data_IF_121170961115
#
_entry.id   IF_121170961115
#
_cell.length_a   1.000
_cell.length_b   1.000
_cell.length_c   1.000
_cell.angle_alpha   90.00
_cell.angle_beta   90.00
_cell.angle_gamma   90.00
#
_symmetry.space_group_name_H-M   'P 1'
#
loop_
_entity.id
_entity.type
_entity.pdbx_description
1 polymer ?
#
# COMPACT_ATOMS: atom_id res chain seq x y z
N UNK A 1 59.96 -2.42 42.68
CA UNK A 1 59.27 -1.93 41.67
C UNK A 1 58.45 -3.32 41.52
N UNK A 2 56.69 -3.10 40.77
CA UNK A 2 55.92 -4.21 41.14
C UNK A 2 56.06 -5.36 39.60
N UNK A 3 55.67 -6.34 39.79
CA UNK A 3 55.40 -7.72 39.16
C UNK A 3 54.94 -7.02 37.78
N UNK A 4 55.31 -7.93 36.74
CA UNK A 4 54.74 -8.78 35.77
C UNK A 4 55.20 -10.34 35.06
N UNK A 5 54.37 -11.08 35.89
CA UNK A 5 54.38 -12.84 35.33
C UNK A 5 53.14 -12.60 34.53
N UNK A 6 53.57 -12.70 33.05
CA UNK A 6 52.18 -13.54 31.94
C UNK A 6 52.65 -15.19 31.98
N UNK A 7 51.35 -15.52 32.65
CA UNK A 7 51.07 -16.72 32.57
C UNK A 7 49.92 -17.12 31.59
N UNK A 8 50.02 -17.88 30.75
CA UNK A 8 49.02 -18.43 29.41
C UNK A 8 48.08 -19.77 29.71
N UNK A 9 47.05 -19.37 29.83
CA UNK A 9 45.64 -20.46 29.55
C UNK A 9 44.78 -19.98 28.48
N UNK A 10 44.21 -21.25 27.79
CA UNK A 10 43.46 -21.22 26.35
C UNK A 10 43.00 -21.66 27.18
N UNK A 11 41.43 -22.00 26.13
CA UNK A 11 39.79 -22.51 26.16
C UNK A 11 39.19 -22.04 26.82
N UNK A 12 37.67 -21.10 26.82
CA UNK A 12 36.44 -22.23 26.39
C UNK A 12 35.59 -21.39 25.02
N UNK A 13 35.12 -22.25 24.35
CA UNK A 13 33.94 -21.58 23.79
C UNK A 13 32.87 -21.49 24.16
N UNK A 14 31.50 -21.12 23.75
CA UNK A 14 30.21 -21.28 23.55
C UNK A 14 29.76 -20.57 24.80
N UNK A 15 29.15 -19.03 24.86
CA UNK A 15 27.73 -18.85 25.44
C UNK A 15 27.27 -17.42 24.52
N UNK A 16 25.98 -17.80 24.90
CA UNK A 16 25.21 -16.02 24.63
C UNK A 16 25.16 -15.74 23.66
N UNK A 17 24.79 -16.15 22.31
CA UNK A 17 24.04 -15.26 21.22
C UNK A 17 22.25 -15.46 22.49
N UNK A 18 21.93 -14.02 23.09
CA UNK A 18 21.09 -13.53 23.26
C UNK A 18 19.98 -13.38 22.32
N UNK A 19 19.54 -14.62 21.84
CA UNK A 19 17.89 -14.43 20.86
C UNK A 19 17.10 -13.61 22.14
N UNK A 20 16.18 -12.25 21.56
CA UNK A 20 14.89 -11.75 22.85
C UNK A 20 14.16 -13.46 22.55
N UNK A 21 14.15 -14.28 23.08
CA UNK A 21 12.94 -15.42 23.22
C UNK A 21 11.96 -14.62 23.36
N UNK A 22 10.84 -15.14 22.78
CA UNK A 22 9.36 -15.02 23.27
C UNK A 22 9.55 -15.29 24.61
N UNK A 23 9.16 -14.53 25.37
CA UNK A 23 8.61 -14.54 26.92
C UNK A 23 7.08 -14.62 26.79
N UNK A 24 6.43 -14.70 26.00
CA UNK A 24 4.77 -14.68 26.94
C UNK A 24 4.62 -15.46 27.30
N UNK A 25 5.36 -17.28 27.16
CA UNK A 25 4.77 -18.02 28.13
C UNK A 25 4.95 -18.39 29.50
N UNK A 26 5.13 -17.11 30.37
CA UNK A 26 5.55 -17.51 31.78
C UNK A 26 3.92 -16.81 32.45
N UNK A 27 2.95 -16.21 31.74
CA UNK A 27 1.87 -15.35 32.74
C UNK A 27 0.53 -15.30 31.93
N UNK A 28 -0.05 -16.41 31.35
CA UNK A 28 -1.55 -16.49 30.57
C UNK A 28 -1.39 -15.37 29.81
N UNK A 29 -2.89 -15.70 29.40
CA UNK A 29 -2.85 -14.90 27.93
C UNK A 29 -2.85 -13.08 28.79
N UNK A 30 -1.92 -11.92 28.38
CA UNK A 30 -2.08 -10.89 28.30
C UNK A 30 -3.54 -10.62 27.91
N UNK A 31 -3.74 -9.50 28.84
CA UNK A 31 -5.23 -8.55 28.05
C UNK A 31 -4.70 -7.80 27.16
N UNK A 32 -5.76 -7.82 26.16
CA UNK A 32 -5.40 -6.77 24.97
C UNK A 32 -5.29 -5.35 25.15
N UNK A 33 -4.39 -4.81 24.56
CA UNK A 33 -4.23 -3.28 24.73
C UNK A 33 -5.25 -2.43 24.94
N UNK A 34 -6.12 -2.92 23.55
CA UNK A 34 -7.78 -2.48 23.35
C UNK A 34 -8.42 -3.24 22.78
N UNK A 35 -9.72 -2.68 23.17
CA UNK A 35 -10.56 -3.49 22.29
C UNK A 35 -11.88 -2.61 21.29
N UNK A 36 -11.94 -2.85 20.10
CA UNK A 36 -12.66 -1.82 19.62
C UNK A 36 -13.97 -2.64 18.94
N UNK A 37 -15.37 -1.43 19.47
CA UNK A 37 -16.56 -2.10 19.06
C UNK A 37 -16.59 -2.40 17.70
N UNK A 38 -16.88 -3.25 16.42
CA UNK A 38 -17.25 -3.31 15.29
C UNK A 38 -18.36 -3.54 14.76
N UNK A 39 -19.15 -2.99 14.06
CA UNK A 39 -20.42 -2.94 13.23
C UNK A 39 -20.06 -3.33 11.71
N UNK A 40 -20.51 -4.77 11.36
CA UNK A 40 -20.18 -4.80 9.58
C UNK A 40 -21.94 -4.69 9.47
N UNK A 41 -22.05 -3.91 8.34
CA UNK A 41 -23.69 -3.61 7.57
C UNK A 41 -23.49 -3.73 6.42
N UNK A 42 -24.68 -4.23 5.60
CA UNK A 42 -25.13 -4.43 4.35
C UNK A 42 -25.58 -5.80 4.08
N UNK A 43 -25.70 -6.37 2.82
CA UNK A 43 -26.50 -7.80 2.25
C UNK A 43 -25.16 -8.19 2.00
N UNK A 44 -24.27 -8.99 2.90
CA UNK A 44 -23.06 -10.59 2.29
C UNK A 44 -23.69 -10.73 0.96
N UNK A 45 -24.60 -11.38 0.58
CA UNK A 45 -25.62 -11.82 -0.20
C UNK A 45 -25.53 -11.15 -1.71
N UNK A 46 -25.66 -9.93 -1.70
CA UNK A 46 -25.65 -8.86 -2.70
C UNK A 46 -24.03 -8.92 -3.36
N UNK A 47 -23.08 -9.00 -2.59
CA UNK A 47 -21.78 -8.50 -2.72
C UNK A 47 -20.87 -9.89 -2.93
N UNK A 48 -21.30 -11.21 -2.19
CA UNK A 48 -20.13 -11.46 -2.23
C UNK A 48 -20.01 -12.95 -3.72
N UNK A 49 -18.85 -13.09 -3.44
CA UNK A 49 -18.66 -13.57 -5.28
C UNK A 49 -18.26 -15.37 -4.68
N UNK A 50 -18.38 -16.10 -3.57
CA UNK A 50 -17.98 -17.25 -3.19
C UNK A 50 -19.33 -18.07 -2.54
N UNK A 51 -20.12 -19.05 -2.81
CA UNK A 51 -21.05 -19.49 -2.22
C UNK A 51 -21.06 -19.52 -0.36
N UNK A 52 -19.85 -19.48 -0.16
CA UNK A 52 -19.67 -19.92 1.40
C UNK A 52 -17.99 -18.64 1.68
N UNK A 53 -18.47 -17.91 2.18
CA UNK A 53 -17.01 -16.90 2.13
C UNK A 53 -16.74 -17.42 3.83
N UNK A 54 -15.39 -17.30 4.11
CA UNK A 54 -14.69 -17.68 5.22
C UNK A 54 -14.90 -16.56 5.61
N UNK A 55 -15.27 -15.25 6.28
CA UNK A 55 -15.63 -14.35 6.20
C UNK A 55 -14.64 -13.89 7.79
N UNK A 56 -13.58 -12.86 7.86
CA UNK A 56 -12.73 -12.34 8.69
C UNK A 56 -12.72 -11.10 8.50
N UNK A 57 -11.83 -10.40 9.44
CA UNK A 57 -12.11 -9.21 9.34
C UNK A 57 -10.72 -8.82 10.17
N UNK A 58 -9.49 -8.09 9.13
CA UNK A 58 -8.29 -7.58 9.49
C UNK A 58 -8.28 -5.83 10.27
N UNK A 59 -7.15 -5.38 10.69
CA UNK A 59 -6.83 -4.42 10.82
C UNK A 59 -5.37 -4.29 9.23
N UNK A 60 -5.54 -2.77 9.02
CA UNK A 60 -4.53 -2.54 7.85
C UNK A 60 -4.11 -1.40 8.21
N UNK A 61 -2.93 -1.29 8.44
CA UNK A 61 -2.04 -0.61 8.63
C UNK A 61 -1.69 0.52 7.32
N UNK A 62 -1.69 2.25 7.17
CA UNK A 62 -1.32 2.83 6.26
C UNK A 62 0.25 2.92 5.95
N UNK A 63 0.54 3.35 4.98
CA UNK A 63 1.72 4.02 4.74
C UNK A 63 1.52 5.87 4.47
N UNK A 64 2.25 6.42 4.68
CA UNK A 64 2.39 8.11 4.03
C UNK A 64 2.47 7.65 2.40
N UNK A 65 1.16 8.29 2.01
CA UNK A 65 0.63 8.89 0.72
C UNK A 65 2.00 9.02 -0.05
N UNK A 66 2.07 8.42 -1.11
CA UNK A 66 3.09 8.75 -1.93
C UNK A 66 2.48 8.18 -3.53
N UNK A 67 1.73 9.55 -4.36
CA UNK A 67 1.45 9.22 -5.68
C UNK A 67 2.08 8.64 -6.40
N UNK A 68 2.07 8.02 -7.40
CA UNK A 68 2.74 7.66 -8.69
C UNK A 68 3.08 9.18 -9.31
N UNK A 69 4.24 9.95 -9.93
CA UNK A 69 3.97 10.36 -10.28
C UNK A 69 3.12 10.98 -11.82
N UNK A 70 3.22 9.98 -12.70
CA UNK A 70 2.35 9.61 -13.72
C UNK A 70 0.85 9.71 -13.50
N UNK A 71 0.49 9.46 -12.01
CA UNK A 71 -0.96 9.42 -11.31
C UNK A 71 -1.89 10.97 -11.18
N UNK A 72 -0.39 11.45 -11.09
CA UNK A 72 -0.71 12.90 -10.85
C UNK A 72 -0.87 14.15 -12.10
N UNK A 73 -0.17 14.12 -12.62
CA UNK A 73 -0.45 14.51 -14.22
C UNK A 73 -1.47 14.68 -14.39
N UNK A 74 -1.85 16.20 -14.74
CA UNK A 74 -3.07 16.33 -15.70
C UNK A 74 -2.82 15.57 -16.42
N UNK A 75 -4.33 14.82 -17.33
CA UNK A 75 -3.99 14.30 -18.60
C UNK A 75 -4.08 15.39 -19.97
N UNK A 76 -3.53 15.05 -20.92
CA UNK A 76 -3.60 16.13 -22.30
C UNK A 76 -4.51 15.69 -23.37
N UNK A 77 -5.35 14.79 -22.78
CA UNK A 77 -6.14 13.77 -23.89
C UNK A 77 -7.09 13.09 -22.95
N UNK A 78 -8.87 13.22 -23.59
CA UNK A 78 -9.49 12.09 -22.95
C UNK A 78 -8.87 10.40 -22.82
N UNK A 79 -7.93 10.03 -24.01
CA UNK A 79 -7.84 8.93 -24.06
C UNK A 79 -6.43 8.67 -22.89
N UNK A 80 -5.63 9.82 -22.65
CA UNK A 80 -5.16 9.28 -21.74
C UNK A 80 -5.87 9.20 -20.52
N UNK A 81 -6.76 10.37 -19.81
CA UNK A 81 -7.67 10.51 -18.62
C UNK A 81 -7.78 8.75 -18.28
N UNK A 82 -8.88 8.33 -19.80
CA UNK A 82 -9.45 6.57 -19.66
C UNK A 82 -8.25 5.44 -19.07
N UNK A 83 -7.33 5.70 -19.83
CA UNK A 83 -6.13 4.81 -19.87
C UNK A 83 -5.78 5.01 -17.84
N UNK A 84 -4.97 6.48 -17.69
CA UNK A 84 -4.58 6.89 -16.14
C UNK A 84 -5.80 6.21 -15.64
N UNK A 85 -7.26 6.47 -15.44
CA UNK A 85 -8.38 6.39 -14.78
C UNK A 85 -8.47 4.33 -14.44
N UNK A 86 -8.11 3.87 -15.49
CA UNK A 86 -8.14 2.05 -15.24
C UNK A 86 -7.17 1.69 -14.77
N UNK A 87 -5.29 2.29 -14.98
CA UNK A 87 -3.93 2.03 -15.07
C UNK A 87 -3.71 2.55 -13.16
N UNK A 88 -4.15 3.73 -12.84
CA UNK A 88 -3.51 4.34 -11.62
C UNK A 88 -4.29 3.82 -10.85
N UNK A 89 -3.95 3.57 -9.25
CA UNK A 89 -4.52 3.60 -7.73
C UNK A 89 -5.53 5.20 -7.76
N UNK A 90 -6.22 5.48 -7.42
CA UNK A 90 -7.02 6.87 -7.30
C UNK A 90 -5.82 7.23 -5.82
N UNK A 91 -5.55 8.48 -6.63
CA UNK A 91 -4.68 9.11 -5.36
C UNK A 91 -4.90 9.06 -3.82
N UNK A 92 -6.31 9.32 -3.69
CA UNK A 92 -7.02 9.85 -2.38
C UNK A 92 -7.06 8.53 -1.72
N UNK A 93 -7.00 7.08 -2.22
CA UNK A 93 -7.70 6.30 -1.50
C UNK A 93 -6.56 5.57 -0.69
N UNK A 94 -7.49 5.34 0.58
CA UNK A 94 -6.00 4.85 1.59
C UNK A 94 -5.16 3.25 1.00
N UNK A 95 -3.63 3.66 1.57
CA UNK A 95 -2.91 3.06 0.80
C UNK A 95 -1.99 2.68 2.20
N UNK A 96 -2.39 0.78 2.04
CA UNK A 96 -2.05 -0.33 2.64
C UNK A 96 -0.72 -0.38 3.11
N UNK A 97 -0.17 -0.68 3.86
CA UNK A 97 1.45 -1.14 3.79
C UNK A 97 1.67 -2.21 4.74
N UNK A 98 0.64 -2.88 6.06
CA UNK A 98 1.12 -3.50 6.61
C UNK A 98 -0.14 -4.24 7.28
N UNK A 99 -0.53 -5.16 6.71
CA UNK A 99 -1.96 -6.22 7.27
C UNK A 99 -1.37 -6.58 8.91
N UNK A 100 -1.93 -6.30 10.13
CA UNK A 100 -2.27 -6.67 11.44
C UNK A 100 -2.77 -8.38 11.69
N UNK A 101 -3.80 -7.58 13.28
CA UNK A 101 -4.27 -8.97 13.40
C UNK A 101 -5.71 -9.14 13.18
N UNK A 102 -6.02 -10.39 12.82
CA UNK A 102 -7.55 -10.47 11.92
C UNK A 102 -8.37 -12.02 13.00
N UNK A 103 -9.66 -11.42 12.66
CA UNK A 103 -10.58 -12.63 14.06
C UNK A 103 -11.58 -13.14 12.74
N UNK A 104 -12.15 -14.29 13.07
CA UNK A 104 -13.04 -14.57 12.51
C UNK A 104 -14.63 -13.67 12.55
N UNK A 105 -15.28 -13.41 11.80
CA UNK A 105 -16.44 -12.41 11.19
C UNK A 105 -17.95 -13.04 11.49
N UNK A 106 -18.63 -12.97 11.96
CA UNK A 106 -20.10 -13.07 11.92
C UNK A 106 -20.70 -12.26 11.27
N UNK A 107 -21.33 -11.36 10.43
CA UNK A 107 -21.85 -10.77 9.47
C UNK A 107 -23.11 -10.03 10.27
N UNK A 108 -23.34 -8.83 10.38
CA UNK A 108 -24.59 -8.24 11.24
C UNK A 108 -24.69 -8.39 12.41
N UNK A 109 -23.48 -8.86 13.14
CA UNK A 109 -23.94 -8.72 14.53
C UNK A 109 -22.33 -7.73 15.08
N UNK A 110 -22.66 -7.23 16.16
CA UNK A 110 -21.55 -6.22 16.69
C UNK A 110 -20.86 -7.16 17.49
N UNK A 111 -19.58 -6.74 16.92
CA UNK A 111 -18.47 -7.76 17.58
C UNK A 111 -17.22 -7.36 18.58
N UNK A 112 -16.42 -7.46 18.97
CA UNK A 112 -15.44 -6.89 20.00
C UNK A 112 -13.90 -7.66 19.28
N UNK A 113 -13.24 -6.44 18.50
CA UNK A 113 -11.44 -7.02 18.07
C UNK A 113 -10.57 -6.35 19.15
N UNK A 114 -10.28 -7.15 19.38
CA UNK A 114 -8.83 -6.94 20.70
C UNK A 114 -7.82 -6.67 19.70
N UNK A 115 -7.31 -5.84 20.20
CA UNK A 115 -5.65 -5.17 19.79
C UNK A 115 -4.98 -5.51 20.49
N UNK A 116 -3.71 -6.91 20.33
CA UNK A 116 -2.58 -6.77 21.40
C UNK A 116 -1.58 -6.44 21.26
N UNK A 117 -1.19 -6.10 19.87
CA UNK A 117 0.12 -5.12 19.35
C UNK A 117 -0.18 -3.70 18.70
N UNK A 118 1.19 -2.80 18.88
CA UNK A 118 1.37 -1.72 18.60
C UNK A 118 1.42 -1.47 16.91
N UNK A 119 1.39 -0.47 16.64
CA UNK A 119 1.85 -0.45 14.90
C UNK A 119 3.22 -0.24 14.94
N UNK A 120 3.67 -0.93 13.97
CA UNK A 120 5.15 -1.50 14.22
C UNK A 120 5.96 0.40 13.37
N UNK A 121 6.90 0.52 13.79
CA UNK A 121 7.49 1.70 13.26
C UNK A 121 8.11 2.42 11.72
N UNK A 122 7.41 1.12 10.97
CA UNK A 122 7.78 1.15 9.54
C UNK A 122 5.86 2.39 9.01
N UNK A 123 4.95 1.86 10.06
CA UNK A 123 3.88 2.27 9.39
C UNK A 123 3.68 3.59 10.31
N UNK A 124 4.08 4.36 11.65
CA UNK A 124 4.29 5.43 12.17
C UNK A 124 4.78 6.69 11.56
N UNK A 125 4.30 7.31 11.30
CA UNK A 125 5.50 8.73 11.01
C UNK A 125 4.98 10.05 11.81
N UNK A 126 6.31 10.43 11.51
CA UNK A 126 6.86 11.76 12.75
C UNK A 126 8.19 11.14 13.74
N UNK A 127 8.50 11.69 14.12
CA UNK A 127 9.32 12.37 14.75
C UNK A 127 9.62 11.48 16.66
N UNK A 128 10.17 10.88 17.10
CA UNK A 128 10.66 10.04 18.07
C UNK A 128 9.51 10.57 19.55
N UNK A 129 9.36 11.79 19.34
CA UNK A 129 8.67 12.64 20.59
C UNK A 129 7.18 12.39 19.65
N UNK A 130 6.54 12.31 18.74
CA UNK A 130 5.54 12.48 17.78
C UNK A 130 5.20 12.16 16.57
N UNK A 131 4.17 10.93 16.80
CA UNK A 131 4.49 9.76 15.75
C UNK A 131 2.72 9.48 15.60
N UNK A 132 2.53 9.57 14.83
CA UNK A 132 1.31 8.84 14.09
C UNK A 132 0.75 7.62 13.24
N UNK A 133 -0.05 6.60 13.92
CA UNK A 133 -0.21 5.73 13.19
C UNK A 133 -1.99 5.05 12.32
N UNK A 134 -2.15 5.13 11.23
CA UNK A 134 -3.72 4.97 11.24
C UNK A 134 -3.98 3.87 10.12
N UNK A 135 -5.20 3.35 10.52
CA UNK A 135 -5.24 1.83 9.70
C UNK A 135 -6.92 1.89 9.36
N UNK A 136 -7.27 1.46 8.43
CA UNK A 136 -8.73 0.94 7.97
C UNK A 136 -8.97 -0.52 8.87
N UNK A 137 -10.14 -1.06 9.57
CA UNK A 137 -10.62 -2.37 9.19
C UNK A 137 -11.02 -2.71 8.63
N UNK A 138 -10.67 -4.12 7.57
CA UNK A 138 -10.70 -4.65 6.53
C UNK A 138 -11.67 -5.91 6.49
N UNK A 139 -12.81 -6.01 6.33
CA UNK A 139 -13.58 -7.04 5.63
C UNK A 139 -13.29 -8.20 4.55
N UNK A 140 -12.84 -9.06 4.62
CA UNK A 140 -12.40 -10.14 3.89
C UNK A 140 -12.41 -11.20 3.49
N UNK A 141 -13.06 -12.55 2.59
CA UNK A 141 -13.21 -13.34 2.37
C UNK A 141 -11.68 -14.14 2.54
N UNK A 142 -11.42 -14.85 3.53
CA UNK A 142 -10.22 -15.67 3.82
C UNK A 142 -10.09 -17.06 2.80
N UNK A 143 -9.26 -16.99 1.24
CA UNK A 143 -9.64 -17.97 0.56
C UNK A 143 -9.16 -19.45 0.94
N UNK A 144 -7.83 -18.89 1.13
CA UNK A 144 -6.38 -20.08 1.69
C UNK A 144 -6.94 -20.52 2.90
N UNK A 145 -7.73 -19.77 3.71
CA UNK A 145 -7.50 -20.74 5.17
C UNK A 145 -6.80 -20.06 5.95
N UNK A 146 -5.69 -18.60 5.65
CA UNK A 146 -4.62 -18.63 6.22
C UNK A 146 -4.58 -18.31 7.59
N UNK A 147 -6.03 -17.36 7.85
CA UNK A 147 -6.34 -16.77 8.63
C UNK A 147 -5.61 -15.17 8.76
N UNK A 148 -5.05 -15.11 7.98
CA UNK A 148 -4.74 -13.85 7.67
C UNK A 148 -4.76 -12.77 6.38
N UNK A 149 -5.29 -11.69 6.47
CA UNK A 149 -5.41 -10.79 5.15
C UNK A 149 -3.84 -10.61 4.47
N UNK A 150 -3.84 -11.34 3.19
CA UNK A 150 -2.90 -11.13 2.27
C UNK A 150 -2.82 -9.82 1.37
N UNK A 151 -1.73 -9.23 2.18
CA UNK A 151 -2.13 -8.10 0.89
C UNK A 151 -1.53 -8.01 -0.56
N UNK A 152 -2.39 -7.72 -1.68
CA UNK A 152 -2.25 -8.28 -3.31
C UNK A 152 -0.45 -6.86 -3.14
N UNK A 153 0.11 -7.40 -4.31
CA UNK A 153 1.16 -6.40 -4.78
C UNK A 153 0.14 -6.34 -6.64
N UNK A 154 0.88 -5.07 -6.86
CA UNK A 154 0.69 -5.24 -8.50
C UNK A 154 1.54 -6.07 -9.04
N UNK A 155 0.97 -7.09 -9.94
CA UNK A 155 1.96 -7.93 -10.82
C UNK A 155 2.62 -6.81 -11.66
N UNK A 156 4.30 -7.67 -12.25
CA UNK A 156 4.14 -7.01 -12.90
C UNK A 156 4.45 -7.88 -14.63
N UNK A 157 4.14 -7.62 -15.96
CA UNK A 157 4.32 -8.43 -17.01
C UNK A 157 5.89 -8.52 -16.29
N UNK A 158 6.21 -10.11 -17.28
CA UNK A 158 6.89 -10.49 -16.84
C UNK A 158 8.39 -10.17 -17.54
N UNK A 159 9.28 -9.70 -17.10
CA UNK A 159 10.58 -9.59 -17.78
C UNK A 159 11.85 -9.97 -17.81
N UNK A 160 12.55 -10.47 -18.29
CA UNK A 160 13.93 -10.99 -18.53
C UNK A 160 14.78 -9.64 -18.91
N UNK A 161 15.93 -10.03 -17.68
CA UNK A 161 17.17 -9.09 -17.71
C UNK A 161 17.98 -9.70 -19.10
N UNK A 162 18.63 -8.79 -19.75
CA UNK A 162 19.51 -8.91 -20.79
C UNK A 162 20.84 -10.11 -20.17
N UNK A 163 20.71 -10.19 -19.27
CA UNK A 163 21.56 -11.46 -18.94
C UNK A 163 21.12 -12.71 -18.44
N UNK A 164 19.65 -12.81 -18.95
CA UNK A 164 18.82 -14.31 -18.89
C UNK A 164 18.35 -14.38 -17.70
N UNK A 165 18.52 -13.46 -16.60
CA UNK A 165 18.16 -13.98 -15.06
C UNK A 165 16.97 -13.20 -15.05
N UNK A 166 15.86 -14.16 -15.20
CA UNK A 166 14.52 -13.98 -14.97
C UNK A 166 14.44 -13.63 -13.41
N UNK A 167 14.39 -12.30 -13.34
CA UNK A 167 14.13 -12.10 -11.65
C UNK A 167 12.44 -12.63 -11.41
N UNK A 168 13.10 -14.12 -10.86
CA UNK A 168 11.92 -14.72 -9.79
C UNK A 168 10.90 -13.91 -9.16
N UNK A 169 10.74 -12.35 -9.50
CA UNK A 169 9.78 -12.16 -8.27
C UNK A 169 8.39 -12.81 -9.66
N UNK A 170 8.00 -13.83 -9.94
CA UNK A 170 6.74 -14.43 -10.20
C UNK A 170 6.87 -15.04 -8.33
N UNK A 171 5.67 -14.22 -7.92
CA UNK A 171 5.06 -14.24 -6.72
C UNK A 171 4.61 -15.18 -7.48
N UNK A 172 4.78 -16.37 -7.91
CA UNK A 172 3.81 -17.78 -8.31
C UNK A 172 2.30 -17.96 -7.26
N UNK A 173 1.60 -17.77 -8.19
CA UNK A 173 0.08 -17.63 -7.31
C UNK A 173 -1.02 -17.10 -6.59
N UNK A 174 -0.97 -15.97 -7.78
CA UNK A 174 -2.25 -14.80 -7.24
C UNK A 174 -3.45 -15.23 -7.51
N UNK A 175 -3.66 -16.89 -7.54
CA UNK A 175 -5.10 -17.35 -7.96
C UNK A 175 -5.80 -18.04 -6.48
N UNK A 176 -5.53 -17.70 -5.22
CA UNK A 176 -6.36 -17.36 -4.53
C UNK A 176 -6.35 -16.33 -3.64
N UNK A 177 -5.77 -15.24 -3.97
CA UNK A 177 -5.80 -14.29 -3.00
C UNK A 177 -7.23 -13.52 -2.60
N UNK A 178 -7.45 -12.87 -0.93
CA UNK A 178 -8.19 -12.87 -0.07
C UNK A 178 -9.37 -12.02 -1.09
N UNK A 179 -10.46 -12.07 -0.69
CA UNK A 179 -11.67 -11.12 -1.09
C UNK A 179 -11.92 -9.68 -0.05
N UNK A 180 -11.61 -8.52 -0.70
CA UNK A 180 -12.50 -7.97 0.04
C UNK A 180 -13.55 -7.37 -0.16
N UNK A 181 -14.65 -7.21 0.90
CA UNK A 181 -15.96 -7.02 0.50
C UNK A 181 -16.59 -5.70 1.32
N UNK A 182 -15.36 -5.08 2.39
CA UNK A 182 -15.66 -4.14 3.35
C UNK A 182 -14.53 -3.24 3.30
N UNK A 183 -14.22 -1.94 3.70
CA UNK A 183 -13.22 -1.08 4.62
C UNK A 183 -14.07 -0.04 5.20
N UNK A 184 -13.41 0.09 6.12
CA UNK A 184 -13.56 1.32 7.61
C UNK A 184 -13.23 2.81 6.85
N UNK A 185 -12.03 2.67 6.18
CA UNK A 185 -11.74 3.66 5.37
C UNK A 185 -10.95 3.37 4.18
N UNK A 186 -11.40 3.35 3.00
CA UNK A 186 -11.41 2.81 1.93
C UNK A 186 -10.17 4.22 0.89
N UNK A 187 -10.73 5.84 1.25
CA UNK A 187 -10.82 7.07 0.17
C UNK A 187 -11.37 7.64 1.32
N UNK A 188 -10.34 8.84 1.11
CA UNK A 188 -10.28 10.51 1.88
C UNK A 188 -11.09 11.13 1.01
N UNK A 189 -12.46 10.84 0.07
CA UNK A 189 -13.72 11.37 -0.83
C UNK A 189 -14.38 11.03 -0.38
N UNK A 190 -14.57 9.71 0.66
CA UNK A 190 -15.87 9.34 1.15
C UNK A 190 -16.04 9.57 2.57
N UNK A 191 -16.93 9.47 3.67
CA UNK A 191 -17.26 9.42 4.57
C UNK A 191 -16.48 8.01 5.66
N UNK A 192 -15.44 8.24 6.10
CA UNK A 192 -14.28 7.23 6.72
C UNK A 192 -14.50 7.34 8.33
N UNK A 193 -14.03 6.04 8.72
CA UNK A 193 -14.09 6.01 10.15
C UNK A 193 -12.58 4.98 10.15
N UNK A 194 -11.73 5.58 10.92
CA UNK A 194 -10.28 5.09 10.85
C UNK A 194 -9.88 4.78 12.34
N UNK A 195 -9.19 3.69 12.80
CA UNK A 195 -8.03 3.31 13.69
C UNK A 195 -7.02 4.47 13.72
N UNK A 196 -6.44 5.02 14.87
CA UNK A 196 -5.42 5.70 14.85
C UNK A 196 -4.59 5.36 16.18
N UNK A 197 -3.22 5.52 16.10
CA UNK A 197 -2.39 5.11 17.50
C UNK A 197 -1.71 6.23 17.09
N UNK A 198 -1.40 7.28 18.16
CA UNK A 198 -0.62 8.30 18.02
C UNK A 198 0.40 8.45 19.87
N UNK A 199 1.87 8.47 19.82
CA UNK A 199 2.44 8.57 20.45
C UNK A 199 2.91 9.72 20.84
N UNK A 200 2.68 10.62 22.07
CA UNK A 200 3.62 11.89 22.11
C UNK A 200 2.42 13.22 21.45
N UNK A 201 3.16 14.23 21.59
CA UNK A 201 2.06 14.98 20.81
C UNK A 201 1.59 15.20 19.31
N UNK A 202 0.72 15.74 18.74
CA UNK A 202 0.31 15.50 17.38
C UNK A 202 0.93 16.97 16.83
N UNK A 203 1.79 16.36 15.45
CA UNK A 203 2.54 17.14 14.75
C UNK A 203 1.70 17.46 13.54
N UNK A 204 1.29 18.19 13.07
CA UNK A 204 0.24 18.65 11.79
C UNK A 204 0.73 18.03 10.96
N UNK A 205 2.55 18.39 10.46
CA UNK A 205 2.92 17.78 9.82
C UNK A 205 3.35 16.29 9.23
N UNK A 206 2.89 15.68 10.48
CA UNK A 206 2.69 14.32 10.53
C UNK A 206 1.73 13.37 9.98
N UNK A 207 0.33 14.39 9.68
CA UNK A 207 -0.71 14.54 8.84
C UNK A 207 -1.39 13.79 7.40
N UNK A 208 -0.73 12.55 7.27
CA UNK A 208 -0.47 11.96 6.01
C UNK A 208 -2.38 11.56 5.38
N UNK A 209 -3.09 11.38 6.58
CA UNK A 209 -4.26 11.51 5.83
C UNK A 209 -5.15 12.62 6.68
N UNK A 210 -5.13 13.76 5.54
CA UNK A 210 -5.93 15.08 5.91
C UNK A 210 -6.93 14.88 6.61
N UNK A 211 -6.71 15.89 8.06
CA UNK A 211 -7.96 16.34 8.28
C UNK A 211 -8.65 17.73 9.16
N UNK A 212 -7.42 18.29 7.74
CA UNK A 212 -7.67 19.81 8.41
C UNK A 212 -8.60 20.39 8.60
N UNK A 213 -9.33 21.08 9.71
CA UNK A 213 -10.05 21.47 10.03
C UNK A 213 -10.41 20.46 11.49
N UNK A 214 -10.19 19.44 11.60
CA UNK A 214 -10.42 18.36 12.62
C UNK A 214 -9.85 18.48 14.02
N UNK A 215 -10.10 18.33 15.14
CA UNK A 215 -9.18 18.07 16.38
C UNK A 215 -8.43 17.33 16.19
N UNK A 216 -7.35 16.87 17.50
CA UNK A 216 -6.28 16.49 17.68
C UNK A 216 -6.38 15.18 17.52
N UNK A 217 -6.09 14.13 16.60
CA UNK A 217 -6.15 12.48 17.45
C UNK A 217 -6.07 12.12 19.18
N UNK A 218 -6.76 11.52 19.14
CA UNK A 218 -6.83 11.20 21.15
C UNK A 218 -5.65 10.43 21.27
N UNK A 219 -4.57 10.72 22.28
CA UNK A 219 -3.30 9.96 22.38
C UNK A 219 -3.54 8.63 22.84
N UNK A 220 -2.48 7.49 22.28
CA UNK A 220 -2.77 5.97 22.04
C UNK A 220 -3.91 5.87 20.93
N UNK A 221 -4.47 4.42 21.53
CA UNK A 221 -5.51 3.76 20.55
C UNK A 221 -6.48 4.82 20.76
N UNK A 222 -6.97 5.86 19.31
CA UNK A 222 -8.65 6.42 19.40
C UNK A 222 -9.15 6.23 18.10
N UNK A 223 -10.34 6.40 17.55
CA UNK A 223 -10.92 6.32 16.54
C UNK A 223 -11.49 7.25 16.24
N UNK A 224 -11.30 7.96 14.95
CA UNK A 224 -11.16 9.25 14.06
C UNK A 224 -12.66 8.64 12.94
N UNK A 225 -13.35 9.74 13.04
CA UNK A 225 -14.41 9.67 11.40
C UNK A 225 -13.94 10.73 10.78
N UNK A 226 -14.63 11.66 9.46
CA UNK A 226 -14.63 12.79 8.86
C UNK A 226 -15.65 12.03 7.56
N UNK A 227 -16.13 13.17 7.52
CA UNK A 227 -17.06 13.38 6.43
C UNK A 227 -16.44 12.84 4.74
N UNK A 228 -14.78 13.66 4.73
CA UNK A 228 -14.65 13.13 3.41
C UNK A 228 -15.00 14.65 2.72
N UNK A 229 -14.01 14.70 1.38
CA UNK A 229 -13.58 15.91 0.38
C UNK A 229 -13.75 15.37 -1.08
N UNK A 230 -14.01 16.93 -1.71
CA UNK A 230 -13.71 16.09 -3.18
C UNK A 230 -12.68 16.16 -3.77
N UNK A 231 -12.54 15.76 -4.80
CA UNK A 231 -11.43 15.23 -5.79
C UNK A 231 -10.38 16.90 -5.78
N UNK A 232 -11.43 17.37 -6.56
CA UNK A 232 -11.19 18.88 -6.52
C UNK A 232 -10.63 19.29 -5.76
N UNK A 233 -11.26 19.74 -4.39
CA UNK A 233 -10.96 19.79 -3.33
C UNK A 233 -9.30 20.02 -3.34
N UNK A 234 -9.01 18.69 -3.36
CA UNK A 234 -7.77 18.00 -2.60
C UNK A 234 -6.93 18.48 -3.52
N UNK A 235 -7.16 18.65 -5.36
CA UNK A 235 -5.64 18.93 -6.06
C UNK A 235 -5.52 20.73 -5.71
N UNK A 236 -7.11 21.62 -5.54
CA UNK A 236 -6.87 22.79 -5.11
C UNK A 236 -6.04 22.64 -4.05
N UNK A 237 -6.32 22.30 -3.02
CA UNK A 237 -5.11 22.16 -1.62
C UNK A 237 -4.09 22.00 -1.91
N UNK A 238 -3.57 20.86 -2.99
CA UNK A 238 -2.31 20.65 -3.07
C UNK A 238 -1.56 21.76 -3.91
N UNK A 239 -2.06 22.33 -4.90
CA UNK A 239 -1.92 23.10 -5.67
C UNK A 239 -1.03 24.77 -4.95
N UNK A 240 -2.08 25.02 -3.63
CA UNK A 240 -1.47 25.76 -2.99
C UNK A 240 -0.73 25.24 -1.93
N UNK A 241 -0.27 24.19 -1.61
CA UNK A 241 0.69 23.72 -0.72
C UNK A 241 0.37 23.47 0.48
N UNK A 242 -1.71 22.84 0.36
CA UNK A 242 -2.02 22.86 1.81
C UNK A 242 -2.78 21.69 1.76
N UNK A 243 -3.33 20.76 2.93
CA UNK A 243 -4.27 20.01 2.85
C UNK A 243 -5.59 20.30 2.48
N UNK A 244 -6.62 19.24 2.21
CA UNK A 244 -7.85 19.57 1.75
C UNK A 244 -8.56 20.02 2.96
N UNK A 245 -9.55 20.62 3.81
CA UNK A 245 -9.93 20.86 4.59
C UNK A 245 -11.22 20.39 5.09
N UNK A 246 -11.67 19.18 6.15
CA UNK A 246 -12.50 18.85 6.12
C UNK A 246 -13.57 19.95 6.84
N UNK A 247 -14.92 19.32 6.63
CA UNK A 247 -16.34 19.62 7.65
C UNK A 247 -15.80 19.92 8.85
N UNK A 248 -15.51 20.84 9.70
CA UNK A 248 -15.76 20.39 11.49
C UNK A 248 -16.66 19.47 11.81
N UNK A 249 -17.83 19.56 11.76
CA UNK A 249 -18.88 18.86 11.89
C UNK A 249 -19.24 17.40 11.03
N UNK A 250 -18.62 17.36 10.77
CA UNK A 250 -18.03 15.71 10.64
C UNK A 250 -17.04 15.20 10.70
N UNK A 251 -16.40 15.77 11.87
CA UNK A 251 -14.90 15.56 12.57
C UNK A 251 -15.67 14.92 13.58
N UNK A 252 -15.49 13.39 14.01
CA UNK A 252 -15.79 12.61 14.89
C UNK A 252 -14.45 12.05 16.02
N UNK A 253 -13.91 12.40 16.90
CA UNK A 253 -13.28 11.78 17.59
C UNK A 253 -13.36 11.02 18.92
N UNK A 254 -12.97 9.69 19.41
CA UNK A 254 -13.71 8.95 20.24
C UNK A 254 -12.74 7.62 20.63
N UNK A 255 -12.83 7.12 21.72
CA UNK A 255 -12.04 6.19 21.99
C UNK A 255 -12.59 4.63 21.36
N UNK A 256 -11.73 3.51 21.59
CA UNK A 256 -12.22 2.42 21.14
C UNK A 256 -13.23 1.70 22.02
N UNK A 257 -13.48 2.50 22.94
CA UNK A 257 -14.55 1.92 23.94
C UNK A 257 -15.86 2.65 23.44
N UNK A 258 -15.77 3.51 22.92
CA UNK A 258 -17.24 4.50 23.04
C UNK A 258 -17.78 4.96 21.65
N UNK A 259 -16.81 4.57 20.85
CA UNK A 259 -17.00 4.73 19.57
C UNK A 259 -16.60 3.50 18.59
N UNK A 260 -17.94 2.85 17.58
CA UNK A 260 -18.10 1.56 16.74
C UNK A 260 -17.13 2.35 15.58
N UNK A 261 -16.59 1.08 15.56
CA UNK A 261 -16.07 0.95 14.00
C UNK A 261 -17.26 0.82 13.10
N UNK A 262 -17.93 1.17 12.02
CA UNK A 262 -18.65 0.95 11.18
C UNK A 262 -18.08 0.85 9.63
N UNK A 263 -18.30 -0.73 8.96
CA UNK A 263 -17.88 -0.83 8.05
C UNK A 263 -19.31 -1.55 7.14
N UNK A 264 -19.48 -0.85 6.13
CA UNK A 264 -20.40 -1.21 5.27
C UNK A 264 -19.57 -2.14 4.39
N UNK A 265 -20.61 -3.40 3.75
CA UNK A 265 -20.44 -4.06 2.80
C UNK A 265 -20.51 -3.58 1.40
N UNK A 266 -19.55 -3.96 0.38
CA UNK A 266 -19.54 -3.24 -0.78
C UNK A 266 -18.95 -4.29 -1.86
N UNK A 267 -19.24 -4.54 -2.81
CA UNK A 267 -18.67 -4.83 -4.46
C UNK A 267 -17.05 -4.77 -3.97
N UNK A 268 -16.35 -6.22 -4.75
CA UNK A 268 -14.92 -6.03 -4.31
C UNK A 268 -14.21 -4.78 -4.81
N UNK A 269 -14.94 -4.59 -6.09
CA UNK A 269 -14.18 -3.86 -7.34
C UNK A 269 -14.26 -2.42 -6.41
N UNK A 270 -14.94 -2.05 -5.72
CA UNK A 270 -14.88 -0.57 -4.77
C UNK A 270 -14.23 -0.65 -3.99
N UNK A 271 -13.80 -2.11 -3.14
CA UNK A 271 -13.11 -1.85 -1.63
C UNK A 271 -11.77 -2.47 -1.94
N UNK A 272 -11.45 -3.08 -3.17
CA UNK A 272 -9.67 -4.01 -3.07
C UNK A 272 -8.77 -3.28 -3.26
N UNK A 273 -8.24 -2.25 -3.50
CA UNK A 273 -7.92 -1.37 -3.01
C UNK A 273 -6.94 -1.23 -1.85
N UNK A 274 -7.76 -1.13 -0.79
CA UNK A 274 -7.77 -1.41 1.14
C UNK A 274 -6.78 -2.64 1.36
N UNK A 275 -6.50 -3.63 0.27
CA UNK A 275 -5.80 -4.76 0.74
C UNK A 275 -4.92 -4.59 -0.53
N UNK A 276 -4.17 -3.54 -1.50
CA UNK A 276 -3.29 -3.56 -2.17
C UNK A 276 -2.05 -2.51 -1.56
N UNK A 277 -0.48 -3.08 -1.62
CA UNK A 277 0.32 -2.68 -1.53
C UNK A 277 0.65 -1.48 -2.45
N UNK A 278 1.01 -0.57 -1.80
CA UNK A 278 1.39 0.42 -2.83
C UNK A 278 2.71 -0.33 -3.15
N UNK A 279 3.27 0.22 -4.95
CA UNK A 279 4.42 -0.29 -4.71
C UNK A 279 6.13 0.35 -4.16
N UNK A 280 6.64 -0.43 -3.95
CA UNK A 280 8.01 0.16 -3.05
C UNK A 280 8.60 0.43 -3.98
N UNK A 281 8.75 0.44 -4.94
CA UNK A 281 10.06 0.28 -6.69
C UNK A 281 9.09 1.48 -7.50
N UNK A 282 10.01 2.11 -8.53
CA UNK A 282 10.03 3.37 -9.37
C UNK A 282 8.65 2.95 -10.93
N UNK A 283 7.86 1.62 -10.81
CA UNK A 283 7.21 1.16 -12.22
C UNK A 283 8.08 0.36 -13.09
N UNK A 284 9.44 1.43 -12.66
CA UNK A 284 10.75 0.92 -14.18
C UNK A 284 10.81 0.16 -14.54
N UNK A 285 10.83 0.02 -15.88
CA UNK A 285 11.70 -1.43 -16.44
C UNK A 285 12.54 -0.64 -17.67
N UNK A 286 14.08 -0.82 -17.70
CA UNK A 286 14.90 0.00 -18.69
C UNK A 286 15.46 -1.15 -19.61
N UNK A 287 15.77 -1.42 -20.70
CA UNK A 287 16.22 -1.86 -21.68
C UNK A 287 17.23 -1.04 -22.16
N UNK A 288 18.50 -2.07 -22.08
CA UNK A 288 19.97 -1.30 -21.91
C UNK A 288 20.59 -1.78 -23.18
N UNK A 289 19.50 -2.94 -24.11
CA UNK A 289 19.59 -4.04 -25.31
C UNK A 289 18.15 -4.08 -26.11
N UNK A 290 18.43 -4.60 -27.23
CA UNK A 290 17.00 -4.78 -27.99
C UNK A 290 15.90 -5.67 -27.18
N UNK A 291 15.13 -5.70 -26.42
CA UNK A 291 14.22 -7.21 -25.67
C UNK A 291 13.85 -8.17 -26.74
N UNK A 292 14.49 -9.51 -26.44
CA UNK A 292 13.91 -10.78 -27.73
C UNK A 292 12.43 -10.67 -27.60
N UNK A 293 11.90 -10.99 -26.16
CA UNK A 293 10.82 -10.95 -25.97
C UNK A 293 9.52 -10.03 -25.96
N UNK A 294 8.78 -9.84 -26.25
CA UNK A 294 7.52 -9.18 -26.49
C UNK A 294 6.94 -9.10 -25.09
N UNK A 295 6.18 -7.81 -24.81
CA UNK A 295 5.45 -7.95 -23.82
C UNK A 295 4.03 -8.31 -24.04
N UNK A 296 3.42 -9.47 -23.44
CA UNK A 296 2.48 -9.60 -23.83
C UNK A 296 1.22 -8.30 -22.98
N UNK A 297 0.30 -7.74 -24.31
CA UNK A 297 -0.52 -7.04 -23.83
C UNK A 297 -2.02 -7.47 -23.95
N UNK A 298 -1.92 -8.91 -24.08
CA UNK A 298 -3.74 -9.48 -23.62
C UNK A 298 -3.94 -8.93 -22.44
N UNK A 299 -5.07 -8.57 -22.54
CA UNK A 299 -6.12 -7.99 -21.30
C UNK A 299 -5.29 -6.84 -20.75
N UNK A 300 -4.56 -6.04 -21.50
CA UNK A 300 -4.19 -4.43 -20.86
C UNK A 300 -4.15 -3.78 -21.98
N UNK A 301 -4.07 -2.29 -21.67
CA UNK A 301 -3.91 -0.96 -22.05
C UNK A 301 -2.75 -0.76 -22.10
N UNK A 302 -2.16 -0.03 -23.12
CA UNK A 302 -0.83 0.93 -22.91
C UNK A 302 -0.88 2.33 -23.68
N UNK A 303 0.39 2.85 -23.60
CA UNK A 303 0.22 4.42 -23.87
C UNK A 303 1.38 4.44 -24.26
N UNK A 304 1.61 5.51 -25.09
CA UNK A 304 3.06 5.74 -25.15
C UNK A 304 3.21 7.53 -24.72
N UNK A 305 4.18 7.61 -24.40
CA UNK A 305 4.62 8.94 -23.55
C UNK A 305 6.16 9.55 -23.78
N UNK A 306 6.27 10.69 -24.56
CA UNK A 306 7.62 11.64 -24.59
C UNK A 306 7.59 11.91 -23.30
N UNK A 307 9.15 11.50 -22.79
CA UNK A 307 9.66 12.40 -21.80
C UNK A 307 10.49 13.31 -22.26
N UNK A 308 10.27 14.90 -22.38
CA UNK A 308 10.98 15.65 -23.39
C UNK A 308 12.24 16.12 -22.83
N UNK A 309 12.42 16.04 -21.60
CA UNK A 309 13.85 16.32 -20.96
C UNK A 309 14.60 15.02 -21.41
N UNK A 310 14.48 14.23 -21.75
CA UNK A 310 15.21 12.80 -21.66
C UNK A 310 15.29 12.81 -23.19
N UNK A 311 14.14 12.92 -23.85
CA UNK A 311 13.76 12.62 -25.65
C UNK A 311 13.63 11.33 -25.57
N UNK A 312 13.31 10.82 -24.61
CA UNK A 312 12.73 9.12 -24.59
C UNK A 312 11.62 9.00 -24.74
N UNK A 313 11.09 7.89 -25.29
CA UNK A 313 9.45 7.37 -25.41
C UNK A 313 9.26 5.95 -24.23
N UNK A 314 8.69 6.72 -23.83
CA UNK A 314 8.07 5.94 -22.69
C UNK A 314 6.67 4.91 -22.61
N UNK A 315 6.65 3.67 -22.42
CA UNK A 315 5.87 2.93 -22.69
C UNK A 315 5.31 2.53 -21.85
N UNK A 316 4.00 3.12 -21.24
CA UNK A 316 2.96 2.86 -19.96
C UNK A 316 2.24 1.76 -20.26
N UNK A 317 2.07 0.45 -19.33
CA UNK A 317 1.14 -0.26 -19.53
C UNK A 317 0.02 -0.68 -18.41
N UNK A 318 -0.72 -1.10 -18.58
CA UNK A 318 -1.35 -1.02 -16.98
C UNK A 318 -1.36 -2.49 -16.27
N UNK A 319 -2.40 -3.04 -15.38
CA UNK A 319 -2.54 -4.17 -14.73
C UNK A 319 -3.26 -5.09 -15.83
N UNK A 320 -3.46 -6.32 -15.69
CA UNK A 320 -4.42 -7.24 -16.75
C UNK A 320 -5.91 -6.30 -15.86
N UNK A 321 -7.29 -6.70 -16.65
CA UNK A 321 -8.01 -6.36 -15.92
C UNK A 321 -8.37 -7.59 -14.95
N UNK A 322 -8.24 -8.36 -14.71
CA UNK A 322 -7.87 -9.53 -13.56
C UNK A 322 -7.45 -9.63 -12.22
N UNK A 323 -6.31 -8.82 -12.40
CA UNK A 323 -5.08 -8.47 -11.34
C UNK A 323 -6.03 -7.43 -10.12
N UNK A 324 -5.93 -8.73 -9.31
CA UNK A 324 -6.02 -7.57 -8.08
C UNK A 324 -6.43 -6.15 -7.78
N UNK A 325 -5.09 -5.73 -8.20
CA UNK A 325 -4.53 -4.63 -7.44
C UNK A 325 -4.32 -4.11 -9.04
N UNK A 326 -4.62 -2.61 -8.63
CA UNK A 326 -4.52 -1.77 -10.25
C UNK A 326 -2.74 -1.52 -10.27
N UNK A 327 -2.27 -0.73 -10.99
CA UNK A 327 -0.87 -0.71 -11.20
C UNK A 327 -0.42 -0.23 -12.70
N UNK A 328 0.74 0.76 -13.04
CA UNK A 328 1.56 1.34 -14.27
C UNK A 328 2.63 0.00 -14.22
N UNK A 329 2.84 -0.23 -15.43
CA UNK A 329 4.33 -0.62 -15.46
C UNK A 329 4.90 0.31 -16.37
N UNK A 330 6.08 0.96 -16.18
CA UNK A 330 6.82 1.79 -17.23
C UNK A 330 7.83 1.00 -18.02
N UNK A 331 7.88 1.10 -19.39
CA UNK A 331 9.10 0.55 -19.87
C UNK A 331 9.80 1.66 -20.79
N UNK A 332 11.06 1.84 -20.81
CA UNK A 332 12.35 2.62 -21.26
C UNK A 332 13.01 2.17 -22.18
N UNK A 333 12.99 2.56 -23.17
CA UNK A 333 14.39 2.27 -24.31
C UNK A 333 15.34 3.54 -24.22
N UNK A 334 16.30 2.61 -24.09
CA UNK A 334 17.61 3.71 -23.48
C UNK A 334 18.81 3.45 -24.11
N UNK A 335 19.41 2.41 -24.38
CA UNK A 335 20.05 1.71 -25.39
C UNK A 335 21.90 2.43 -24.77
N UNK A 336 21.92 2.07 -23.30
CA UNK A 336 23.08 2.56 -22.47
C UNK A 336 22.86 1.83 -21.25
N UNK A 337 23.73 1.57 -20.78
CA UNK A 337 23.46 0.52 -19.42
C UNK A 337 24.19 1.35 -18.43
N UNK A 338 24.33 3.28 -18.21
CA UNK A 338 24.60 3.73 -17.48
C UNK A 338 22.89 4.27 -17.24
N UNK A 339 22.69 3.97 -15.68
CA UNK A 339 21.42 4.86 -15.02
C UNK A 339 21.24 5.81 -15.05
N UNK A 340 22.12 7.00 -15.24
CA UNK A 340 22.32 8.33 -14.98
C UNK A 340 22.48 9.23 -16.15
N UNK A 341 22.66 8.26 -16.76
CA UNK A 341 22.45 9.17 -18.47
C UNK A 341 21.41 8.18 -19.51
N UNK A 342 21.12 9.29 -20.12
CA UNK A 342 20.16 8.69 -20.93
C UNK A 342 20.70 9.01 -22.61
N UNK A 343 21.89 9.90 -22.37
CA UNK A 343 22.54 10.45 -23.72
C UNK A 343 23.86 9.95 -23.30
N UNK A 344 24.24 8.39 -23.42
CA UNK A 344 25.68 7.91 -23.80
C UNK A 344 26.44 8.76 -25.10
N UNK A 345 27.33 9.06 -24.94
CA UNK A 345 27.90 9.25 -26.52
C UNK A 345 28.01 8.26 -27.18
N UNK A 346 28.28 7.18 -27.29
CA UNK A 346 28.23 6.19 -27.84
C UNK A 346 27.10 4.66 -27.03
N UNK A 347 26.18 4.78 -27.37
CA UNK A 347 25.00 3.74 -27.08
C UNK A 347 25.55 2.70 -27.70
N UNK A 348 25.32 1.20 -26.70
CA UNK A 348 25.10 0.04 -27.20
C UNK A 348 24.43 -0.71 -28.02
N UNK A 349 23.03 0.23 -27.73
CA UNK A 349 21.43 0.10 -28.78
C UNK A 349 21.04 1.41 -29.10
N UNK A 350 21.47 1.60 -30.29
CA UNK A 350 20.32 2.76 -30.85
C UNK A 350 18.82 2.38 -31.00
N UNK A 351 18.70 2.29 -30.32
CA UNK A 351 17.05 2.15 -30.32
C UNK A 351 16.12 3.16 -31.23
N UNK A 352 16.51 4.11 -31.86
CA UNK A 352 15.74 5.27 -32.60
C UNK A 352 16.10 4.75 -33.82
N UNK A 353 17.02 3.81 -34.49
CA UNK A 353 17.29 3.20 -35.76
C UNK A 353 16.74 2.12 -35.53
N UNK A 354 16.86 1.72 -34.44
CA UNK A 354 16.16 -0.11 -34.73
C UNK A 354 15.83 -0.58 -33.56
N UNK A 355 14.11 -0.39 -33.24
CA UNK A 355 13.58 -0.36 -32.41
C UNK A 355 13.09 -2.05 -32.55
N UNK A 356 12.43 -2.48 -31.39
CA UNK A 356 12.36 -3.77 -31.11
C UNK A 356 10.94 -3.69 -31.82
N UNK A 357 10.43 -4.73 -33.20
CA UNK A 357 8.97 -4.95 -33.99
C UNK A 357 8.17 -4.77 -33.41
N UNK A 358 7.82 -4.94 -32.26
CA UNK A 358 7.04 -5.36 -31.18
C UNK A 358 6.72 -3.88 -30.33
N UNK A 359 7.85 -2.95 -30.76
CA UNK A 359 7.29 -1.86 -29.39
C UNK A 359 5.98 -0.83 -30.30
N UNK A 360 5.08 -0.43 -29.85
CA UNK A 360 3.94 0.88 -30.04
C UNK A 360 4.32 1.62 -30.00
N UNK A 361 5.75 2.78 -30.05
CA UNK A 361 6.02 3.57 -29.36
C UNK A 361 6.55 4.89 -30.46
N UNK A 362 6.56 4.18 -31.27
CA UNK A 362 7.51 5.04 -32.76
C UNK A 362 7.20 5.94 -33.48
#
# INVERSE_FOLDING_TARGET
>A
MNRLTLIMACAFADAASFGCGDLQRFGGDAPPLTTLAVVVTGDLEAVRTADSPDLRIAVVWGAQWLSESTCTTLPATTEETTFLTSGCRHPLFFTPKRAGDSVPLSPNVPFEFPLDDLPGGDVMIGGLSARIAYASLVVFDDRDHSGVLELGRMQRPPYRDTRGKQEDEHDDDNTTGDIVYGASFAAMTEPDTRLAFREGAFNTASAFYPRQGCGEPPPRFGVLAAGGFSVLEAYTAASESRLPSQDPATCIEGTPATMPITIALRPPVEVREAACLQRSSSGTIRYYAPPVEAIDFSDRSFLCRVIPEKQVTELIVTQRTADRCRGLTHYVLRGCSDDERVDCELPEWDFTQSPPGWWPCL
#
